data_IF_256351095430
#
_entry.id   IF_256351095430
#
_cell.length_a   1.000
_cell.length_b   1.000
_cell.length_c   1.000
_cell.angle_alpha   90.00
_cell.angle_beta   90.00
_cell.angle_gamma   90.00
#
_symmetry.space_group_name_H-M   'P 1'
#
loop_
_entity.id
_entity.type
_entity.pdbx_description
1 polymer ?
#
# COMPACT_ATOMS: atom_id res chain seq x y z
N UNK A 1 4.08 19.14 6.43
CA UNK A 1 3.52 18.54 5.04
C UNK A 1 4.53 18.44 3.86
N UNK A 2 5.11 18.84 3.53
CA UNK A 2 5.83 18.11 2.26
C UNK A 2 6.69 16.98 1.98
N UNK A 3 7.56 16.73 3.36
CA UNK A 3 7.60 15.63 3.22
C UNK A 3 6.71 14.24 3.38
N UNK A 4 5.66 14.01 4.27
CA UNK A 4 4.83 13.69 4.29
C UNK A 4 4.07 13.01 3.03
N UNK A 5 4.02 14.42 1.91
CA UNK A 5 3.15 14.09 0.67
C UNK A 5 4.55 12.93 0.01
N UNK A 6 5.36 13.58 -0.38
CA UNK A 6 6.71 12.63 -0.84
C UNK A 6 6.97 11.12 -0.49
N UNK A 7 6.68 11.42 1.00
CA UNK A 7 6.68 9.73 1.39
C UNK A 7 5.25 9.16 0.41
N UNK A 8 4.45 9.87 0.56
CA UNK A 8 3.07 9.51 0.28
C UNK A 8 2.77 8.97 -1.21
N UNK A 9 3.93 9.87 -1.94
CA UNK A 9 4.16 9.60 -3.75
C UNK A 9 4.41 8.76 -3.78
N UNK A 10 5.78 8.02 -2.76
CA UNK A 10 6.91 6.83 -3.11
C UNK A 10 5.74 5.72 -3.05
N UNK A 11 5.14 5.82 -1.83
CA UNK A 11 3.78 4.94 -1.46
C UNK A 11 3.02 4.76 -2.56
N UNK A 12 2.47 5.81 -3.12
CA UNK A 12 1.25 5.60 -4.44
C UNK A 12 2.62 4.98 -5.74
N UNK A 13 3.01 5.29 -5.70
CA UNK A 13 4.16 4.42 -6.93
C UNK A 13 4.27 3.40 -6.24
N UNK A 14 4.51 2.65 -5.30
CA UNK A 14 4.62 1.28 -4.93
C UNK A 14 3.48 0.52 -4.98
N UNK A 15 2.46 0.87 -5.44
CA UNK A 15 1.17 0.27 -5.30
C UNK A 15 0.41 -0.56 -6.53
N UNK A 16 1.03 0.07 -7.81
CA UNK A 16 0.96 -0.65 -9.03
C UNK A 16 1.53 -1.96 -9.07
N UNK A 17 2.96 -2.02 -8.64
CA UNK A 17 3.46 -3.11 -8.42
C UNK A 17 3.14 -4.18 -7.64
N UNK A 18 3.07 -3.84 -6.31
CA UNK A 18 2.46 -4.61 -5.58
C UNK A 18 0.76 -5.10 -5.93
N UNK A 19 0.36 -4.20 -6.28
CA UNK A 19 -1.33 -4.49 -6.79
C UNK A 19 -1.32 -5.88 -8.03
N UNK A 20 -0.47 -5.88 -8.73
CA UNK A 20 -0.04 -6.70 -9.76
C UNK A 20 0.49 -7.81 -9.10
N UNK A 21 0.92 -7.66 -8.06
CA UNK A 21 1.70 -9.24 -7.87
C UNK A 21 0.77 -9.52 -6.94
N UNK A 22 -0.51 -9.04 -6.13
CA UNK A 22 -1.36 -9.57 -5.61
C UNK A 22 -2.57 -10.31 -6.63
N UNK A 23 -2.63 -9.94 -7.76
CA UNK A 23 -3.08 -10.42 -8.52
C UNK A 23 -2.60 -11.64 -9.91
N UNK A 24 -1.35 -11.60 -9.53
CA UNK A 24 -0.35 -12.65 -9.88
C UNK A 24 -0.38 -13.53 -9.61
N UNK A 25 -0.66 -13.65 -7.83
CA UNK A 25 -0.76 -14.62 -6.19
C UNK A 25 -2.13 -15.22 -6.87
N UNK A 26 -2.97 -14.76 -7.45
CA UNK A 26 -4.68 -15.17 -7.96
C UNK A 26 -4.55 -15.90 -9.21
N UNK A 27 -3.43 -16.08 -9.77
CA UNK A 27 -3.71 -16.37 -10.85
C UNK A 27 -3.60 -18.24 -10.64
N UNK A 28 -4.88 -18.50 -12.51
CA UNK A 28 -4.84 -20.15 -11.87
C UNK A 28 -3.87 -20.92 -12.03
N UNK A 29 -3.38 -21.94 -12.02
CA UNK A 29 -2.51 -22.83 -12.47
C UNK A 29 -0.98 -22.65 -11.48
N UNK A 30 0.28 -23.15 -11.48
CA UNK A 30 1.40 -22.85 -11.00
C UNK A 30 2.03 -21.61 -11.03
N UNK A 31 2.11 -21.11 -10.41
CA UNK A 31 3.12 -19.57 -10.07
C UNK A 31 4.01 -19.94 -10.00
N UNK A 32 5.10 -19.43 -10.46
CA UNK A 32 6.93 -19.42 -10.40
C UNK A 32 7.40 -18.66 -9.72
N UNK A 33 8.43 -19.16 -9.34
CA UNK A 33 9.55 -18.80 -8.57
C UNK A 33 9.73 -17.18 -8.61
N UNK A 34 9.42 -16.96 -9.92
CA UNK A 34 9.60 -15.16 -10.31
C UNK A 34 8.43 -14.43 -9.08
N UNK A 35 7.22 -14.89 -9.12
CA UNK A 35 6.34 -14.59 -8.53
C UNK A 35 6.04 -14.62 -6.62
N UNK A 36 6.77 -15.47 -6.78
CA UNK A 36 7.70 -15.76 -5.14
C UNK A 36 8.56 -14.42 -4.87
N UNK A 37 9.22 -14.20 -5.93
CA UNK A 37 10.57 -13.29 -5.61
C UNK A 37 10.06 -11.94 -5.49
N UNK A 38 8.93 -11.36 -6.28
CA UNK A 38 8.29 -10.31 -6.32
C UNK A 38 7.50 -9.89 -5.34
N UNK A 39 7.02 -10.74 -4.73
CA UNK A 39 5.93 -10.60 -3.70
C UNK A 39 6.93 -10.55 -2.47
N UNK A 40 7.93 -11.18 -2.40
CA UNK A 40 8.67 -10.93 -1.17
C UNK A 40 9.28 -9.64 -1.31
N UNK A 41 9.74 -9.29 -2.50
CA UNK A 41 10.26 -7.84 -2.89
C UNK A 41 9.61 -6.72 -2.37
N UNK A 42 8.00 -6.90 -2.89
CA UNK A 42 6.81 -5.80 -2.91
C UNK A 42 6.21 -5.84 -0.89
N UNK A 43 6.47 -7.16 -0.68
CA UNK A 43 6.34 -6.61 1.41
C UNK A 43 7.46 -6.05 1.78
N UNK A 44 8.98 -6.36 1.29
CA UNK A 44 9.61 -5.29 1.90
C UNK A 44 9.84 -3.53 1.48
N UNK A 45 9.11 -3.48 0.35
CA UNK A 45 8.73 -2.33 -0.21
C UNK A 45 8.12 -1.74 0.52
N UNK A 46 6.35 -2.07 0.70
CA UNK A 46 5.94 -1.58 1.53
C UNK A 46 6.15 -1.64 3.35
N UNK A 47 6.71 -2.66 3.64
CA UNK A 47 7.39 -2.58 5.11
C UNK A 47 8.39 -1.14 5.26
N UNK A 48 8.88 -1.09 4.24
CA UNK A 48 10.01 0.01 4.44
C UNK A 48 8.90 1.72 4.77
N UNK A 49 8.33 1.64 3.36
CA UNK A 49 7.40 3.16 3.30
C UNK A 49 6.74 3.04 4.77
N UNK A 50 5.95 2.15 5.48
CA UNK A 50 5.57 2.09 6.48
C UNK A 50 6.18 2.81 7.80
N UNK A 51 7.20 2.12 7.90
CA UNK A 51 8.22 2.73 8.87
C UNK A 51 8.90 3.79 9.18
N UNK A 52 9.03 4.32 7.14
CA UNK A 52 9.80 5.86 6.87
C UNK A 52 8.45 6.71 7.43
N UNK A 53 7.01 6.67 6.88
CA UNK A 53 6.06 7.14 7.04
C UNK A 53 6.12 7.41 8.74
N UNK A 54 6.16 6.30 9.99
CA UNK A 54 5.46 6.30 10.66
C UNK A 54 7.07 7.01 11.76
N UNK A 55 8.13 7.09 10.92
CA UNK A 55 9.12 7.68 11.85
C UNK A 55 8.86 9.52 11.70
N UNK A 56 8.25 9.62 10.75
CA UNK A 56 8.28 11.52 10.37
C UNK A 56 8.17 12.16 11.44
N UNK A 57 8.93 12.99 11.93
CA UNK A 57 8.92 13.77 13.05
C UNK A 57 7.37 15.20 12.75
N UNK A 58 6.52 14.83 12.93
CA UNK A 58 5.39 16.00 12.68
C UNK A 58 4.85 15.99 13.79
N UNK A 59 4.32 17.32 14.41
CA UNK A 59 3.89 18.35 15.27
C UNK A 59 2.43 18.93 15.49
N UNK A 60 1.96 19.19 13.73
CA UNK A 60 0.68 19.41 13.44
C UNK A 60 -0.35 18.22 13.38
N UNK A 61 -1.20 18.90 14.50
CA UNK A 61 -2.11 18.33 14.52
C UNK A 61 -2.73 16.79 13.53
N UNK A 62 -3.17 17.71 12.55
CA UNK A 62 -3.62 17.70 10.91
C UNK A 62 -2.81 16.83 10.36
N UNK A 63 -1.70 17.19 10.51
CA UNK A 63 -0.84 15.89 10.03
C UNK A 63 -0.03 14.95 10.51
N UNK A 64 -0.17 15.10 11.81
CA UNK A 64 -0.09 13.52 12.62
C UNK A 64 -1.49 12.82 12.12
N UNK A 65 -2.41 12.82 12.04
CA UNK A 65 -3.95 12.50 11.69
C UNK A 65 -3.90 11.83 10.52
N UNK A 66 -3.09 12.48 9.87
CA UNK A 66 -2.99 12.07 8.34
C UNK A 66 -2.02 11.06 8.25
N UNK A 67 -0.36 11.13 8.95
CA UNK A 67 0.51 10.53 8.92
C UNK A 67 -0.18 8.45 10.16
N UNK A 68 -1.06 9.09 10.74
CA UNK A 68 -1.54 8.10 11.40
C UNK A 68 -2.46 7.08 10.53
N UNK A 69 -3.33 7.91 9.48
CA UNK A 69 -4.14 7.35 8.74
C UNK A 69 -3.28 6.26 7.52
N UNK A 70 -2.36 7.02 7.02
CA UNK A 70 -1.31 6.65 5.93
C UNK A 70 -0.63 5.47 6.88
N UNK A 71 -0.69 5.62 7.63
CA UNK A 71 0.24 4.33 8.46
C UNK A 71 -0.64 2.86 8.46
N UNK A 72 -2.19 3.08 8.75
CA UNK A 72 -3.18 2.24 8.85
C UNK A 72 -3.13 1.41 7.07
N UNK A 73 -2.85 2.34 6.13
CA UNK A 73 -3.59 1.87 4.97
C UNK A 73 -2.33 1.04 4.27
N UNK A 74 -1.14 1.75 4.93
CA UNK A 74 0.13 0.67 4.81
C UNK A 74 0.57 -0.33 5.39
N UNK A 75 -0.07 -0.81 6.31
CA UNK A 75 -0.06 -1.91 6.99
C UNK A 75 -0.95 -2.89 6.74
N UNK A 76 -2.55 -2.56 6.46
CA UNK A 76 -3.44 -3.17 5.25
C UNK A 76 -2.91 -3.60 4.51
N UNK A 77 -1.95 -2.82 3.42
CA UNK A 77 -1.37 -3.39 2.19
C UNK A 77 -0.20 -4.56 2.34
N UNK A 78 0.85 -4.08 3.62
CA UNK A 78 1.28 -5.60 4.18
C UNK A 78 0.84 -6.49 4.59
N UNK A 79 -0.29 -6.52 5.09
CA UNK A 79 -0.96 -7.47 5.57
C UNK A 79 -1.41 -8.44 4.54
N UNK A 80 -2.16 -7.68 3.80
CA UNK A 80 -2.53 -8.02 1.95
C UNK A 80 -1.68 -9.46 1.20
N UNK A 81 -0.21 -8.24 1.58
CA UNK A 81 0.71 -9.38 0.85
C UNK A 81 1.09 -10.00 1.44
N UNK A 82 1.14 -10.05 2.33
CA UNK A 82 1.48 -11.64 3.56
C UNK A 82 0.40 -12.71 3.08
N UNK A 83 -1.13 -12.17 3.39
CA UNK A 83 -1.62 -13.40 2.80
C UNK A 83 -2.03 -13.76 1.47
N UNK A 84 -1.46 -12.83 0.57
CA UNK A 84 -1.33 -13.00 -0.58
C UNK A 84 -0.35 -14.42 -0.80
N UNK A 85 0.77 -14.12 -0.32
CA UNK A 85 1.89 -15.12 -0.17
C UNK A 85 1.49 -16.27 0.58
N UNK A 86 0.80 -16.38 1.55
CA UNK A 86 0.64 -17.86 2.52
C UNK A 86 -0.85 -18.21 1.71
N UNK A 87 -1.36 -17.48 0.96
CA UNK A 87 -2.34 -18.68 0.01
C UNK A 87 -1.80 -19.09 -1.18
N UNK A 88 -0.83 -18.22 -1.83
CA UNK A 88 0.12 -18.65 -3.19
C UNK A 88 0.91 -19.72 -2.74
N UNK A 89 1.46 -19.38 -1.60
CA UNK A 89 2.78 -20.92 -1.30
C UNK A 89 2.78 -21.45 0.20
N UNK A 90 1.45 -22.51 0.16
CA UNK A 90 0.82 -22.87 0.94
C UNK A 90 1.52 -23.77 1.64
N UNK A 91 1.76 -24.25 2.82
CA UNK A 91 2.63 -25.28 3.30
C UNK A 91 1.79 -26.51 3.05
N UNK A 92 0.44 -26.94 3.54
CA UNK A 92 -0.45 -27.28 3.09
C UNK A 92 -1.48 -27.21 2.27
N UNK A 93 -1.57 -27.67 0.85
CA UNK A 93 -2.59 -27.35 -0.37
C UNK A 93 -3.60 -27.95 0.15
N UNK A 94 -4.93 -26.85 -0.23
CA UNK A 94 -6.35 -27.46 0.40
C UNK A 94 -6.80 -26.84 -0.33
N UNK A 95 -8.19 -27.39 -1.14
CA UNK A 95 -9.14 -26.83 -2.05
C UNK A 95 -9.96 -25.61 -1.44
N UNK A 96 -9.82 -25.06 -0.25
CA UNK A 96 -10.70 -23.95 0.54
C UNK A 96 -9.05 -22.58 0.16
N UNK A 97 -8.09 -22.72 0.03
CA UNK A 97 -6.61 -22.38 -0.18
C UNK A 97 -6.68 -22.25 -1.51
N UNK A 98 -7.29 -23.07 -1.85
CA UNK A 98 -6.99 -22.45 -3.27
C UNK A 98 -8.30 -21.56 -4.20
N UNK A 99 -8.96 -22.26 -3.77
CA UNK A 99 -10.32 -21.03 -3.44
C UNK A 99 -10.59 -19.65 -3.34
N UNK A 100 -9.84 -19.25 -1.69
CA UNK A 100 -9.62 -18.21 -1.56
C UNK A 100 -8.35 -17.82 -2.24
N UNK A 101 -7.37 -18.24 -2.20
CA UNK A 101 -5.77 -18.05 -3.32
C UNK A 101 -6.85 -17.02 -4.96
N UNK A 102 -7.55 -17.89 -5.34
CA UNK A 102 -8.27 -17.52 -6.73
C UNK A 102 -9.35 -16.46 -6.39
N UNK A 103 -9.73 -15.59 -5.56
CA UNK A 103 -10.51 -14.38 -4.96
C UNK A 103 -9.22 -13.70 -4.77
N UNK A 104 -7.88 -13.26 -5.03
CA UNK A 104 -7.09 -12.39 -5.23
C UNK A 104 -6.80 -11.41 -5.83
N UNK A 105 -7.33 -10.26 -5.72
CA UNK A 105 -7.78 -9.38 -7.50
C UNK A 105 -6.57 -8.16 -7.43
N UNK A 106 -5.92 -7.96 -6.04
CA UNK A 106 -5.21 -6.67 -6.16
C UNK A 106 -5.50 -6.20 -4.46
N UNK A 107 -4.83 -5.11 -4.45
CA UNK A 107 -4.76 -4.45 -2.88
C UNK A 107 -5.85 -3.99 -2.27
N UNK A 108 -7.13 -3.70 -3.29
CA UNK A 108 -8.34 -3.49 -3.00
C UNK A 108 -8.56 -1.74 -2.96
N UNK A 109 -9.77 -1.91 -1.90
CA UNK A 109 -10.29 0.08 -1.55
C UNK A 109 -8.94 0.49 -0.70
N UNK A 110 -8.14 0.18 -0.11
CA UNK A 110 -7.38 0.51 1.30
C UNK A 110 -6.23 1.26 0.20
N UNK A 111 -6.09 1.10 -1.25
CA UNK A 111 -5.18 1.19 -1.87
C UNK A 111 -5.80 2.89 -2.69
N UNK A 112 -6.95 2.68 -2.81
CA UNK A 112 -7.67 4.38 -3.49
C UNK A 112 -7.63 4.98 -2.28
N UNK A 113 -8.00 4.77 -0.94
CA UNK A 113 -7.47 5.46 0.07
C UNK A 113 -6.47 6.19 0.41
N UNK A 114 -5.40 5.53 0.19
CA UNK A 114 -4.03 6.06 0.52
C UNK A 114 -3.89 7.37 -1.11
N UNK A 115 -4.18 7.14 -2.30
CA UNK A 115 -4.58 7.64 -3.07
C UNK A 115 -4.97 8.87 -3.17
N UNK A 116 -6.28 8.91 -2.69
CA UNK A 116 -7.31 10.19 -2.15
C UNK A 116 -6.58 10.94 -0.72
N UNK A 117 -5.90 10.34 0.01
CA UNK A 117 -5.28 10.91 0.61
C UNK A 117 -3.96 11.52 0.70
N UNK A 118 -3.72 10.64 -0.58
CA UNK A 118 -2.01 11.88 -0.90
C UNK A 118 -3.09 13.30 -2.26
N UNK A 119 -3.60 12.94 -2.66
CA UNK A 119 -4.15 13.51 -3.30
C UNK A 119 -4.85 15.42 -2.61
N UNK A 120 -5.29 15.10 -1.43
CA UNK A 120 -5.94 15.65 -0.50
C UNK A 120 -4.67 16.70 -0.10
N UNK A 121 -3.72 16.37 0.26
CA UNK A 121 -2.56 16.94 0.56
C UNK A 121 -1.38 17.28 0.15
N UNK A 122 -2.09 17.00 -1.09
CA UNK A 122 -1.12 17.56 -2.46
C UNK A 122 -2.17 19.02 -2.86
N UNK A 123 -3.17 18.81 -2.44
CA UNK A 123 -4.45 20.26 -3.14
C UNK A 123 -4.08 21.32 -2.11
N UNK A 124 -3.98 21.03 -0.43
CA UNK A 124 -3.83 21.63 0.42
C UNK A 124 -2.21 22.19 -0.04
N UNK A 125 -1.28 21.47 0.42
CA UNK A 125 0.25 22.33 -0.55
C UNK A 125 0.11 23.01 -1.52
N UNK A 126 -0.84 23.08 -2.97
CA UNK A 126 -1.05 23.83 -3.30
C UNK A 126 -1.89 25.38 -3.74
N UNK A 127 -2.46 24.73 -2.69
CA UNK A 127 -3.64 26.35 -1.97
C UNK A 127 -2.93 27.04 -0.96
N UNK A 128 -1.60 27.55 -1.37
CA UNK A 128 -1.25 28.56 -0.63
C UNK A 128 -2.24 29.81 -0.33
N UNK A 129 -1.71 30.45 0.66
CA UNK A 129 -2.83 32.04 0.27
C UNK A 129 -2.11 33.06 -0.43
N UNK A 130 -3.33 32.64 -1.56
CA UNK A 130 -2.78 34.14 -2.52
C UNK A 130 -4.39 33.98 -3.24
N UNK A 131 -4.85 34.47 -2.22
CA UNK A 131 -6.77 34.29 -3.18
C UNK A 131 -7.18 34.76 -1.29
N UNK A 132 -7.18 36.28 -0.49
CA UNK A 132 -7.82 36.74 0.79
C UNK A 132 -7.52 38.06 0.59
N UNK A 133 -7.70 38.91 -0.77
CA UNK A 133 -7.22 40.09 -1.05
C UNK A 133 -7.73 40.50 -1.87
N UNK A 134 -9.24 41.52 -2.35
CA UNK A 134 -9.85 42.45 -3.10
C UNK A 134 -11.33 42.25 -2.40
#
# INVERSE_FOLDING_TARGET
>A
MRALTALLDEAVAAQTPADRTVAACGEPGPLSGQTAREAGRQYRVLHRLHARVRDLPLTEADLVRAQEYAGRLLSYGQWMMREAMDLAFPSNPRPSVEAARLHLNGLGRPADDLRRLRDALRSECGSGPADRGR
#
